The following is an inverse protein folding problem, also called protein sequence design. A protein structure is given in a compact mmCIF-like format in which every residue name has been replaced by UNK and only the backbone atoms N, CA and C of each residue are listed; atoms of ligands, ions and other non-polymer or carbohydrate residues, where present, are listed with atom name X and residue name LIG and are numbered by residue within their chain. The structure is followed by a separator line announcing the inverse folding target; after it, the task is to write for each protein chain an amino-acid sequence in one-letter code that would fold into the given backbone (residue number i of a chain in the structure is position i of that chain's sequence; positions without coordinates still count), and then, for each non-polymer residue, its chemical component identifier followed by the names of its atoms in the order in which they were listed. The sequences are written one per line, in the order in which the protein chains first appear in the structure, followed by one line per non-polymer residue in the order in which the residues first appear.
data_IF_774789778711
#
_entry.id   IF_774789778711
#
_cell.length_a   1.000
_cell.length_b   1.000
_cell.length_c   1.000
_cell.angle_alpha   90.00
_cell.angle_beta   90.00
_cell.angle_gamma   90.00
#
_symmetry.space_group_name_H-M   'P 1'
#
loop_
_entity.id
_entity.type
_entity.pdbx_description
1 polymer ?
#
# COMPACT_ATOMS: atom_id res chain seq x y z
N UNK A 1 10.50 0.88 24.17
CA UNK A 1 10.81 0.08 23.54
C UNK A 1 10.77 0.52 22.11
N UNK A 2 11.76 -0.07 21.32
CA UNK A 2 10.95 0.13 19.91
C UNK A 2 10.49 -0.53 19.44
N UNK A 3 9.93 -1.79 20.10
CA UNK A 3 8.98 -2.58 19.21
C UNK A 3 7.98 -3.52 19.87
N UNK A 4 6.65 -3.32 19.20
CA UNK A 4 5.29 -3.76 19.75
C UNK A 4 4.55 -4.86 19.24
N UNK A 5 3.81 -5.60 19.47
CA UNK A 5 2.90 -6.38 18.51
C UNK A 5 1.56 -5.93 19.62
N UNK A 6 0.45 -6.15 18.57
CA UNK A 6 -0.89 -5.72 18.87
C UNK A 6 -1.74 -6.48 18.26
N UNK A 7 -2.84 -7.06 18.53
CA UNK A 7 -4.09 -7.76 18.21
C UNK A 7 -4.72 -6.98 16.66
N UNK A 8 -5.66 -7.16 16.61
CA UNK A 8 -6.26 -6.71 15.87
C UNK A 8 -7.58 -5.85 15.91
N UNK A 9 -7.17 -4.63 15.55
CA UNK A 9 -8.15 -3.64 15.71
C UNK A 9 -9.45 -3.25 14.72
N UNK A 10 -10.76 -3.17 14.93
CA UNK A 10 -11.52 -2.57 14.09
C UNK A 10 -11.98 -0.85 13.99
N UNK A 11 -11.80 -0.83 12.53
CA UNK A 11 -12.56 0.71 12.56
C UNK A 11 -14.13 0.40 12.64
N UNK A 12 -14.93 1.29 13.74
CA UNK A 12 -16.34 1.13 13.20
C UNK A 12 -16.61 2.16 11.73
N UNK A 13 -17.23 1.56 11.24
CA UNK A 13 -18.25 2.27 10.16
C UNK A 13 -19.08 3.20 10.37
N UNK A 14 -18.94 4.76 10.14
CA UNK A 14 -19.95 5.57 10.00
C UNK A 14 -19.74 6.06 11.75
N UNK A 15 -19.49 7.72 11.16
CA UNK A 15 -18.58 9.00 11.85
C UNK A 15 -18.10 8.58 13.11
N UNK A 16 -17.11 9.31 13.26
CA UNK A 16 -16.49 9.87 14.57
C UNK A 16 -15.33 9.84 14.92
N UNK A 17 -14.73 8.72 14.95
CA UNK A 17 -13.56 8.08 15.21
C UNK A 17 -12.47 7.40 14.16
N UNK A 18 -11.08 8.01 13.73
CA UNK A 18 -10.28 7.68 13.30
C UNK A 18 -10.11 6.35 13.68
N UNK A 19 -9.40 5.50 12.37
CA UNK A 19 -8.76 4.21 12.81
C UNK A 19 -7.70 4.35 14.13
N UNK A 20 -7.74 3.57 14.80
CA UNK A 20 -6.59 3.45 15.82
C UNK A 20 -5.53 3.18 14.95
N UNK A 21 -5.35 2.43 13.91
CA UNK A 21 -4.32 1.77 13.05
C UNK A 21 -3.82 2.84 12.73
N UNK A 22 -4.54 3.61 11.69
CA UNK A 22 -3.94 5.10 11.41
C UNK A 22 -3.61 6.22 11.90
N UNK A 23 -3.65 6.04 12.98
CA UNK A 23 -3.10 6.85 14.19
C UNK A 23 -2.31 6.86 14.75
N UNK A 24 -1.73 5.56 15.14
CA UNK A 24 -0.75 5.00 15.12
C UNK A 24 0.34 4.87 13.85
N UNK A 25 0.39 4.51 13.44
CA UNK A 25 1.35 4.60 12.11
C UNK A 25 1.48 6.39 11.53
N UNK A 26 0.22 7.06 11.69
CA UNK A 26 0.78 8.46 11.69
C UNK A 26 1.61 9.38 12.69
N UNK A 27 1.52 8.87 14.03
CA UNK A 27 2.38 9.43 15.52
C UNK A 27 3.37 8.53 15.50
N UNK A 28 4.30 7.66 15.33
CA UNK A 28 5.14 6.83 15.05
C UNK A 28 5.84 6.97 14.11
N UNK A 29 4.93 7.75 12.93
CA UNK A 29 5.71 7.99 11.07
C UNK A 29 6.28 6.46 11.02
N UNK A 30 5.29 5.21 11.33
CA UNK A 30 5.51 3.76 10.64
C UNK A 30 5.32 3.87 9.00
N UNK A 31 6.07 4.41 8.59
CA UNK A 31 6.16 4.54 7.01
C UNK A 31 6.03 3.38 6.09
N UNK A 32 6.40 2.03 6.32
CA UNK A 32 6.52 1.08 5.56
C UNK A 32 5.03 0.31 6.40
N UNK A 33 4.34 0.15 5.84
CA UNK A 33 3.17 -1.58 5.94
C UNK A 33 4.09 -2.69 5.17
N UNK A 34 5.21 -3.79 6.26
CA UNK A 34 5.90 -4.47 5.46
C UNK A 34 4.44 -5.90 5.82
N UNK A 35 4.05 -6.52 4.61
CA UNK A 35 3.31 -7.70 4.14
C UNK A 35 4.00 -8.97 3.79
N UNK A 36 4.73 -10.05 4.33
CA UNK A 36 5.54 -10.81 3.44
C UNK A 36 4.35 -11.71 3.12
N UNK A 37 4.12 -12.19 2.18
CA UNK A 37 3.03 -13.45 1.43
C UNK A 37 3.43 -14.47 1.17
N UNK A 38 3.67 -15.84 1.63
CA UNK A 38 3.84 -17.20 1.01
C UNK A 38 2.75 -18.19 1.49
N UNK A 39 2.97 -19.47 0.58
CA UNK A 39 2.26 -20.58 1.19
C UNK A 39 2.86 -21.42 1.41
N UNK A 40 2.36 -21.95 2.96
CA UNK A 40 2.77 -22.82 3.71
C UNK A 40 2.18 -24.14 3.37
N UNK A 41 3.31 -25.33 3.09
CA UNK A 41 2.54 -26.72 2.92
C UNK A 41 1.47 -27.33 3.65
N UNK A 42 0.76 -27.86 3.58
CA UNK A 42 -0.52 -28.46 4.15
C UNK A 42 -1.91 -27.12 4.30
N UNK A 43 -1.86 -26.10 4.22
CA UNK A 43 -2.51 -24.56 3.46
C UNK A 43 -3.43 -24.73 2.30
N UNK A 44 -4.71 -24.93 2.87
CA UNK A 44 -5.75 -24.94 1.58
C UNK A 44 -5.45 -23.39 0.58
N UNK A 45 -5.46 -23.64 -0.62
CA UNK A 45 -5.34 -22.40 -1.17
C UNK A 45 -6.83 -22.34 -2.62
N UNK A 46 -7.10 -21.44 -2.66
CA UNK A 46 -8.21 -21.78 -3.87
C UNK A 46 -7.20 -21.57 -5.63
N UNK A 47 -5.74 -21.36 -5.66
CA UNK A 47 -5.00 -21.44 -6.57
C UNK A 47 -4.60 -22.74 -6.92
N UNK A 48 -4.00 -22.52 -8.23
CA UNK A 48 -3.71 -23.97 -8.92
C UNK A 48 -2.44 -24.51 -8.31
N UNK A 49 -1.66 -23.46 -8.24
CA UNK A 49 0.20 -23.42 -7.67
C UNK A 49 0.57 -22.36 -6.67
N UNK A 50 0.15 -22.54 -5.58
CA UNK A 50 0.05 -21.61 -4.42
C UNK A 50 1.51 -21.21 -4.11
N UNK A 51 2.61 -22.04 -3.98
CA UNK A 51 3.90 -23.18 -3.78
C UNK A 51 4.54 -21.65 -4.61
N UNK A 52 3.70 -21.21 -6.01
CA UNK A 52 4.69 -20.25 -6.54
C UNK A 52 4.71 -18.51 -6.07
N UNK A 53 3.59 -18.49 -4.85
CA UNK A 53 3.24 -17.21 -4.09
C UNK A 53 4.22 -16.89 -3.12
N UNK A 54 5.61 -16.20 -3.67
CA UNK A 54 6.54 -15.77 -2.45
C UNK A 54 6.80 -14.07 -2.68
N UNK A 55 5.94 -13.35 -2.09
CA UNK A 55 6.14 -12.09 -2.35
C UNK A 55 6.28 -11.50 -0.87
N UNK A 56 6.77 -10.08 -0.81
CA UNK A 56 6.82 -8.98 0.01
C UNK A 56 5.79 -7.94 -0.40
N UNK A 57 4.91 -7.25 0.58
CA UNK A 57 4.48 -6.45 -0.25
C UNK A 57 5.12 -4.91 0.88
N UNK A 58 5.63 -4.08 0.22
CA UNK A 58 5.91 -2.54 1.15
C UNK A 58 4.88 -2.03 0.55
N UNK A 59 4.11 -1.59 1.34
CA UNK A 59 2.53 -0.53 1.42
C UNK A 59 3.01 1.02 1.56
N UNK A 60 3.04 2.16 1.10
CA UNK A 60 3.16 3.59 2.00
C UNK A 60 1.62 3.64 2.91
N UNK A 61 2.34 4.05 4.02
CA UNK A 61 1.25 3.60 5.16
C UNK A 61 0.88 5.10 6.01
N UNK A 62 1.13 6.08 4.91
CA UNK A 62 1.45 7.44 6.21
C UNK A 62 0.40 8.72 5.13
N UNK A 63 0.09 8.00 3.67
CA UNK A 63 -0.18 9.41 2.62
C UNK A 63 -1.63 8.52 2.32
N UNK A 64 -1.90 8.92 1.06
CA UNK A 64 -2.58 8.61 0.17
C UNK A 64 -4.15 8.82 1.11
N UNK A 65 -5.55 8.16 -0.40
CA UNK A 65 -6.23 8.95 0.47
C UNK A 65 -6.95 8.17 2.15
N UNK A 66 -6.13 7.65 2.42
CA UNK A 66 -5.89 7.08 4.00
C UNK A 66 -5.12 8.60 5.17
N UNK A 67 -5.18 9.56 4.50
CA UNK A 67 -4.96 11.11 5.33
C UNK A 67 -6.60 11.13 5.77
N UNK A 68 -7.20 10.82 4.71
CA UNK A 68 -8.49 11.38 5.66
C UNK A 68 -8.85 12.64 5.54
N UNK A 69 -8.77 13.45 4.39
CA UNK A 69 -8.74 14.38 3.81
C UNK A 69 -10.25 14.32 3.08
N UNK A 70 -11.45 14.45 3.88
CA UNK A 70 -12.84 14.60 2.97
C UNK A 70 -14.06 15.18 3.42
N UNK A 71 -15.02 15.20 2.69
CA UNK A 71 -15.74 16.09 3.22
C UNK A 71 -17.56 15.71 2.27
N UNK A 72 -18.34 15.27 3.29
CA UNK A 72 -19.44 14.52 3.02
C UNK A 72 -20.27 15.42 1.87
N UNK A 73 -20.79 14.82 1.46
CA UNK A 73 -22.03 15.62 0.67
C UNK A 73 -22.89 16.59 0.89
N UNK A 74 -23.52 17.72 0.44
CA UNK A 74 -24.33 18.64 1.18
C UNK A 74 -23.82 19.61 2.27
N UNK A 75 -22.70 19.15 2.74
CA UNK A 75 -22.06 19.91 3.84
C UNK A 75 -21.51 21.16 3.20
N UNK A 76 -21.71 22.15 4.44
CA UNK A 76 -20.92 23.49 4.09
C UNK A 76 -19.64 23.62 3.19
N UNK A 77 -18.44 22.60 4.02
CA UNK A 77 -17.43 22.59 3.60
C UNK A 77 -17.00 21.93 2.11
N UNK A 78 -17.78 20.82 2.18
CA UNK A 78 -18.15 20.25 0.54
C UNK A 78 -18.93 21.32 -0.71
N UNK A 79 -19.28 22.34 -0.12
CA UNK A 79 -19.85 23.64 -0.98
C UNK A 79 -18.90 24.12 -1.15
N UNK A 80 -17.77 24.88 -0.07
CA UNK A 80 -16.76 25.68 -0.28
C UNK A 80 -15.68 25.17 -1.15
N UNK A 81 -15.63 23.85 -0.78
CA UNK A 81 -14.16 22.64 -1.98
C UNK A 81 -14.85 22.84 -2.73
N UNK A 82 -15.96 22.79 -3.46
CA UNK A 82 -16.10 22.55 -4.51
C UNK A 82 -16.20 24.16 -5.53
N UNK A 83 -16.57 24.74 -4.54
CA UNK A 83 -16.57 26.35 -5.22
C UNK A 83 -14.90 26.84 -5.58
N UNK A 84 -14.11 26.29 -4.50
CA UNK A 84 -13.07 27.13 -4.75
C UNK A 84 -12.52 26.03 -5.87
N UNK A 85 -12.45 24.93 -6.09
CA UNK A 85 -12.19 23.80 -7.42
C UNK A 85 -12.86 24.65 -8.43
N UNK A 86 -13.92 25.11 -8.63
CA UNK A 86 -14.96 25.47 -9.93
C UNK A 86 -13.72 26.93 -10.04
N UNK A 87 -14.05 28.34 -8.96
CA UNK A 87 -13.80 29.34 -9.35
C UNK A 87 -12.53 29.87 -9.39
N UNK A 88 -11.36 29.15 -8.70
CA UNK A 88 -9.75 29.37 -8.16
C UNK A 88 -9.39 28.66 -9.49
N UNK A 89 -9.87 26.81 -9.67
CA UNK A 89 -8.54 26.00 -10.12
C UNK A 89 -8.99 25.62 -11.51
N UNK A 90 -10.75 26.59 -11.75
CA UNK A 90 -11.48 26.18 -13.15
C UNK A 90 -11.66 24.35 -13.29
N UNK A 91 -12.39 23.94 -12.32
CA UNK A 91 -12.61 22.58 -13.09
C UNK A 91 -14.00 22.66 -12.89
N UNK A 92 -14.09 21.87 -13.95
CA UNK A 92 -15.50 21.62 -14.61
C UNK A 92 -16.47 20.52 -14.42
N UNK A 93 -15.42 19.38 -13.79
CA UNK A 93 -15.81 18.03 -14.58
C UNK A 93 -16.73 17.32 -13.61
N UNK A 94 -16.71 17.83 -12.15
CA UNK A 94 -17.96 17.74 -11.04
C UNK A 94 -19.02 17.65 -11.41
N UNK A 95 -19.79 16.32 -12.02
CA UNK A 95 -20.99 16.53 -12.88
C UNK A 95 -22.44 16.42 -11.75
N UNK A 96 -21.88 15.69 -10.62
CA UNK A 96 -23.30 16.46 -9.84
C UNK A 96 -22.64 16.87 -8.43
N UNK A 97 -22.48 18.00 -8.39
CA UNK A 97 -21.55 19.06 -7.33
C UNK A 97 -23.09 19.40 -5.93
N UNK A 98 -23.86 18.92 -6.36
CA UNK A 98 -24.64 19.16 -5.00
C UNK A 98 -24.88 17.87 -4.16
N UNK A 99 -24.41 16.59 -4.79
CA UNK A 99 -24.56 15.53 -4.26
C UNK A 99 -23.16 14.60 -4.24
N UNK A 100 -22.43 15.79 -4.64
CA UNK A 100 -20.87 15.28 -4.47
C UNK A 100 -19.91 15.04 -2.96
N UNK A 101 -19.60 14.20 -2.67
CA UNK A 101 -18.57 13.94 -1.51
C UNK A 101 -17.04 14.03 -2.40
N UNK A 102 -16.34 14.97 -1.29
CA UNK A 102 -14.89 15.36 -1.91
C UNK A 102 -14.02 14.17 -1.06
N UNK A 103 -12.71 13.97 -1.66
CA UNK A 103 -11.88 13.62 -1.01
C UNK A 103 -10.48 14.08 -1.75
N UNK A 104 -9.02 13.89 -1.08
CA UNK A 104 -7.78 14.18 -1.27
C UNK A 104 -7.08 12.99 -1.29
N UNK A 105 -6.23 13.06 -2.39
CA UNK A 105 -5.03 11.91 -2.37
C UNK A 105 -4.05 12.38 -2.92
N UNK A 106 -3.34 13.05 -0.81
CA UNK A 106 -2.01 13.11 -1.22
C UNK A 106 -0.75 12.62 -1.68
N UNK A 107 0.26 12.37 -2.22
CA UNK A 107 1.20 11.78 -2.77
C UNK A 107 2.53 12.64 -2.79
N UNK A 108 3.33 12.56 -2.19
CA UNK A 108 4.66 13.06 -1.81
C UNK A 108 5.72 12.36 -2.34
N UNK A 109 6.96 13.30 -3.26
CA UNK A 109 8.15 12.75 -3.08
C UNK A 109 8.93 11.92 -2.00
N UNK A 110 9.05 12.51 -0.40
CA UNK A 110 9.51 11.90 0.21
C UNK A 110 8.87 10.92 1.09
N UNK A 111 7.66 10.53 0.97
CA UNK A 111 6.60 9.49 1.22
C UNK A 111 7.22 8.82 0.13
N UNK A 112 7.25 8.59 -1.20
CA UNK A 112 7.53 7.94 -2.42
C UNK A 112 8.63 7.29 -2.19
N UNK A 113 9.60 8.35 -1.98
CA UNK A 113 11.33 7.86 -2.11
C UNK A 113 11.80 6.93 -0.66
N UNK A 114 11.15 7.58 0.21
CA UNK A 114 11.75 6.29 2.07
C UNK A 114 10.73 5.18 1.64
N UNK A 115 9.73 4.77 1.07
CA UNK A 115 9.13 3.59 0.91
C UNK A 115 10.23 2.64 -0.14
N UNK A 116 10.49 2.82 -1.63
CA UNK A 116 11.05 2.64 -2.47
C UNK A 116 12.35 2.38 -2.22
N UNK A 117 13.14 3.24 -1.28
CA UNK A 117 14.60 2.81 -0.55
C UNK A 117 14.68 1.56 0.66
N UNK A 118 13.41 1.85 1.15
CA UNK A 118 13.51 0.54 2.01
C UNK A 118 12.70 -0.76 1.11
N UNK A 119 12.22 -0.78 0.71
CA UNK A 119 11.98 -2.33 -0.54
C UNK A 119 13.07 -2.32 -1.00
N UNK A 120 14.12 -1.42 -1.87
CA UNK A 120 15.14 -1.68 -2.60
C UNK A 120 16.48 -2.33 -1.94
N UNK A 121 16.51 -1.83 -0.89
CA UNK A 121 17.34 -2.29 0.51
C UNK A 121 17.21 -3.27 0.83
N UNK A 122 15.72 -3.86 1.40
CA UNK A 122 14.92 -5.30 1.54
C UNK A 122 15.45 -6.39 0.49
N UNK A 123 15.16 -6.03 -1.01
CA UNK A 123 15.56 -6.84 -1.93
C UNK A 123 16.94 -7.17 -1.76
N UNK A 124 17.62 -6.24 -2.27
CA UNK A 124 19.63 -6.62 -2.10
C UNK A 124 19.81 -7.19 -0.56
N UNK A 125 19.57 -7.03 0.17
CA UNK A 125 19.68 -7.46 1.83
C UNK A 125 19.24 -8.82 2.13
N UNK A 126 18.01 -9.37 1.32
CA UNK A 126 17.64 -11.04 1.17
C UNK A 126 17.77 -11.43 -0.34
N UNK A 127 18.49 -10.70 -0.98
CA UNK A 127 19.00 -11.17 -2.46
C UNK A 127 17.70 -11.57 -3.27
N UNK A 128 16.87 -11.08 -3.02
CA UNK A 128 15.96 -11.02 -4.02
C UNK A 128 15.96 -10.05 -5.40
N UNK A 129 15.51 -11.18 -6.29
CA UNK A 129 15.58 -10.36 -7.44
C UNK A 129 15.22 -9.19 -7.97
N UNK A 130 14.31 -8.85 -7.47
CA UNK A 130 13.26 -6.97 -8.41
C UNK A 130 12.66 -6.61 -7.05
N UNK A 131 12.14 -5.28 -7.28
CA UNK A 131 11.06 -4.58 -6.98
C UNK A 131 10.50 -4.13 -7.90
N UNK A 132 9.26 -4.29 -8.14
CA UNK A 132 8.13 -3.92 -8.65
C UNK A 132 7.12 -2.84 -7.98
N UNK A 133 7.11 -1.50 -8.61
CA UNK A 133 6.37 -0.43 -8.24
C UNK A 133 4.84 -0.80 -9.22
N UNK A 134 3.75 -1.01 -7.87
CA UNK A 134 2.70 -0.96 -8.42
C UNK A 134 1.89 0.06 -8.66
N UNK A 135 1.14 0.88 -9.43
CA UNK A 135 0.68 1.49 -9.77
C UNK A 135 -0.49 2.05 -10.48
N UNK A 136 -1.34 3.15 -10.66
CA UNK A 136 -2.69 3.41 -11.50
C UNK A 136 -1.93 4.78 -12.09
N UNK A 137 -0.67 4.97 -12.31
CA UNK A 137 -0.27 6.21 -12.94
C UNK A 137 -1.09 6.45 -14.20
N UNK A 138 -1.10 5.68 -15.22
CA UNK A 138 -1.81 6.04 -16.64
C UNK A 138 -3.12 6.71 -16.28
N UNK A 139 -4.10 6.50 -15.24
CA UNK A 139 -5.06 7.17 -14.72
C UNK A 139 -4.68 8.80 -13.96
N UNK A 140 -4.58 7.91 -12.97
CA UNK A 140 -3.66 8.85 -11.83
C UNK A 140 -2.08 9.98 -12.02
N UNK A 141 -2.45 10.34 -13.14
CA UNK A 141 -0.47 11.19 -13.87
C UNK A 141 0.25 11.99 -12.93
N UNK A 142 -0.40 12.41 -12.01
CA UNK A 142 0.60 13.36 -11.27
C UNK A 142 0.91 12.66 -9.44
N UNK A 143 -0.33 11.94 -8.94
CA UNK A 143 0.29 11.18 -8.12
C UNK A 143 0.44 9.38 -8.38
N UNK A 144 -0.22 8.73 -8.60
CA UNK A 144 0.19 7.50 -8.43
C UNK A 144 1.39 7.51 -9.87
N UNK A 145 0.94 8.32 -10.99
CA UNK A 145 2.51 8.84 -11.83
C UNK A 145 3.28 9.21 -11.56
N UNK A 146 3.01 9.87 -10.49
CA UNK A 146 4.60 10.48 -9.78
C UNK A 146 5.03 9.14 -8.67
N UNK A 147 4.28 8.70 -7.44
CA UNK A 147 4.94 7.53 -7.31
C UNK A 147 5.74 6.85 -8.18
N UNK A 148 5.24 6.26 -9.49
CA UNK A 148 6.56 5.70 -10.40
C UNK A 148 7.46 6.24 -10.79
N UNK A 149 7.50 8.09 -10.97
CA UNK A 149 8.80 8.54 -11.29
C UNK A 149 9.48 8.57 -10.68
N UNK A 150 9.41 9.22 -9.32
CA UNK A 150 10.35 9.18 -8.07
C UNK A 150 10.83 7.76 -7.51
N UNK A 151 10.22 6.69 -7.50
CA UNK A 151 10.73 5.44 -7.52
C UNK A 151 11.61 5.16 -8.58
N UNK A 152 11.31 5.21 -9.43
CA UNK A 152 12.57 5.26 -10.48
C UNK A 152 13.48 6.00 -10.50
N UNK A 153 13.73 7.64 -10.28
CA UNK A 153 14.57 8.40 -10.06
C UNK A 153 15.46 8.26 -8.87
N UNK A 154 15.10 7.70 -7.92
CA UNK A 154 15.48 7.22 -6.42
C UNK A 154 16.19 6.11 -6.78
N UNK A 155 15.67 4.95 -7.29
CA UNK A 155 16.68 3.52 -7.53
C UNK A 155 17.60 3.98 -8.35
N UNK A 156 17.81 4.57 -9.74
CA UNK A 156 18.63 4.87 -10.61
C UNK A 156 19.66 5.57 -9.63
N UNK A 157 19.43 6.57 -8.83
CA UNK A 157 20.10 7.64 -7.93
C UNK A 157 21.07 6.88 -6.77
N UNK A 158 20.35 6.44 -5.95
CA UNK A 158 20.44 5.66 -4.95
C UNK A 158 21.20 4.12 -5.12
N UNK A 159 21.22 3.06 -6.09
CA UNK A 159 20.71 1.73 -6.28
C UNK A 159 21.48 1.66 -7.66
N UNK A 160 22.05 2.50 -8.30
CA UNK A 160 22.56 2.51 -9.95
C UNK A 160 23.73 1.47 -9.68
N UNK A 161 24.86 0.91 -9.14
CA UNK A 161 25.59 0.16 -9.47
C UNK A 161 24.42 -1.42 -9.12
N UNK A 162 23.99 -1.26 -8.62
CA UNK A 162 22.83 -3.19 -7.88
C UNK A 162 22.24 -2.93 -9.23
N UNK A 163 22.00 -1.72 -9.82
CA UNK A 163 20.96 -2.16 -11.21
C UNK A 163 21.70 -2.42 -12.15
N UNK A 164 22.94 -1.74 -12.30
CA UNK A 164 24.22 -2.03 -13.69
C UNK A 164 24.70 -3.00 -13.49
N UNK A 165 24.84 -4.09 -12.33
CA UNK A 165 25.34 -5.13 -12.14
C UNK A 165 24.07 -6.58 -11.94
N UNK A 166 22.96 -5.94 -11.90
CA UNK A 166 22.29 -6.69 -12.15
C UNK A 166 21.01 -7.54 -10.72
N UNK A 167 21.93 -7.25 -9.95
CA UNK A 167 21.66 -7.60 -8.55
C UNK A 167 20.14 -7.25 -8.25
N UNK A 168 19.99 -6.56 -8.86
CA UNK A 168 18.78 -5.71 -8.47
C UNK A 168 17.99 -5.04 -9.69
N UNK A 169 16.69 -6.06 -10.33
CA UNK A 169 15.83 -5.09 -11.41
C UNK A 169 14.54 -4.28 -10.36
N UNK A 170 14.61 -2.95 -11.02
CA UNK A 170 13.64 -2.68 -10.78
C UNK A 170 12.61 -2.34 -11.82
N UNK A 171 11.39 -3.09 -11.86
CA UNK A 171 10.28 -2.29 -13.08
C UNK A 171 8.98 -1.67 -11.93
N UNK A 172 7.66 -1.64 -13.08
CA UNK A 172 6.51 -0.80 -12.46
C UNK A 172 5.31 -2.04 -13.46
N UNK A 173 4.14 -1.90 -13.00
CA UNK A 173 3.07 -2.92 -13.24
C UNK A 173 2.10 -1.99 -12.54
N UNK A 174 1.28 -2.10 -14.07
CA UNK A 174 -0.43 -0.94 -13.36
C UNK A 174 -1.12 -2.06 -12.64
N UNK A 175 -1.86 -1.65 -12.02
CA UNK A 175 -2.48 -1.96 -11.07
C UNK A 175 -3.10 -2.95 -10.81
N UNK A 176 -4.07 -2.88 -12.12
CA UNK A 176 -5.01 -3.85 -12.47
C UNK A 176 -4.57 -5.38 -13.00
N UNK A 177 -3.28 -4.76 -13.59
CA UNK A 177 -2.59 -5.82 -14.34
C UNK A 177 -1.79 -6.63 -13.50
N UNK A 178 -1.73 -5.92 -12.57
CA UNK A 178 -1.13 -6.54 -11.36
C UNK A 178 -1.53 -7.61 -10.89
N UNK A 179 -2.81 -7.52 -10.33
CA UNK A 179 -3.64 -7.69 -9.72
C UNK A 179 -3.97 -9.25 -10.44
N UNK A 180 -3.89 -9.38 -11.99
CA UNK A 180 -4.35 -10.32 -12.86
C UNK A 180 -2.38 -11.96 -13.01
N UNK A 181 -2.38 -10.64 -12.68
CA UNK A 181 -0.44 -11.31 -12.92
C UNK A 181 -0.19 -12.07 -12.07
N UNK A 182 -0.38 -12.13 -10.83
CA UNK A 182 0.16 -12.01 -9.75
C UNK A 182 -1.19 -13.75 -9.38
N UNK A 183 -2.23 -13.71 -10.30
CA UNK A 183 -2.68 -15.18 -10.29
C UNK A 183 -1.91 -16.25 -11.99
N UNK A 184 -1.25 -15.54 -13.11
CA UNK A 184 -1.19 -16.16 -13.90
C UNK A 184 0.16 -16.43 -13.77
N UNK A 185 1.37 -15.61 -13.08
CA UNK A 185 2.41 -15.79 -13.14
C UNK A 185 3.42 -15.16 -11.98
N UNK A 186 2.80 -15.03 -10.99
CA UNK A 186 3.25 -15.23 -9.39
C UNK A 186 4.69 -14.92 -9.05
N UNK A 187 5.19 -15.82 -9.91
CA UNK A 187 6.83 -16.01 -9.47
C UNK A 187 7.78 -14.92 -10.68
N UNK A 188 7.11 -14.13 -11.48
CA UNK A 188 7.87 -13.15 -11.79
C UNK A 188 7.82 -11.90 -10.78
N UNK A 189 7.55 -11.80 -9.58
CA UNK A 189 7.27 -11.18 -8.77
C UNK A 189 8.14 -11.41 -7.45
N UNK A 190 8.63 -10.39 -7.07
CA UNK A 190 9.96 -10.73 -5.69
C UNK A 190 9.05 -9.95 -4.66
N UNK A 191 10.01 -8.52 -4.47
CA UNK A 191 9.36 -7.24 -3.26
C UNK A 191 8.54 -6.24 -4.57
N UNK A 192 7.48 -5.88 -4.19
CA UNK A 192 6.23 -4.90 -4.54
C UNK A 192 6.44 -3.60 -4.11
N UNK A 193 6.23 -2.90 -4.05
CA UNK A 193 6.43 -1.26 -4.05
C UNK A 193 5.25 -0.27 -3.94
N UNK A 194 3.89 0.01 -3.65
CA UNK A 194 3.04 0.59 -3.92
C UNK A 194 2.13 1.04 -2.63
N UNK A 195 1.24 2.08 -3.18
CA UNK A 195 0.89 3.47 -2.11
C UNK A 195 -0.06 2.73 -1.53
N UNK A 196 -0.53 3.67 -0.39
CA UNK A 196 -1.48 2.65 0.77
C UNK A 196 -2.54 1.95 0.37
N UNK A 197 -3.39 2.52 -0.42
CA UNK A 197 -5.12 1.88 -1.09
C UNK A 197 -4.51 0.52 -1.94
N UNK A 198 -3.42 0.77 -2.64
CA UNK A 198 -3.32 -0.47 -3.63
C UNK A 198 -2.45 -1.41 -2.68
N UNK A 199 -1.51 -0.73 -2.27
CA UNK A 199 -0.80 -1.96 -1.09
C UNK A 199 -1.95 -2.39 -0.22
N UNK A 200 -3.38 -2.08 0.55
CA UNK A 200 -3.97 -2.68 0.86
C UNK A 200 -4.99 -3.74 0.35
N UNK A 201 -5.00 -3.30 -0.95
CA UNK A 201 -6.00 -4.51 -1.77
C UNK A 201 -5.31 -5.53 -2.53
N UNK A 202 -3.82 -4.82 -3.12
CA UNK A 202 -2.95 -6.39 -3.08
C UNK A 202 -2.27 -6.71 -2.27
N UNK A 203 -2.14 -6.86 -0.98
CA UNK A 203 -1.89 -7.70 -0.01
C UNK A 203 -3.16 -8.66 0.70
N UNK A 204 -4.49 -8.19 0.83
CA UNK A 204 -5.26 -9.03 0.43
C UNK A 204 -5.21 -9.94 0.09
N UNK A 205 -5.41 -10.05 -1.24
CA UNK A 205 -5.72 -11.04 -2.64
C UNK A 205 -4.60 -11.76 -2.60
N UNK A 206 -3.14 -11.24 -2.09
CA UNK A 206 -1.87 -12.04 -2.26
C UNK A 206 -2.33 -13.20 -0.98
N UNK A 207 -2.74 -12.73 -0.06
CA UNK A 207 -2.89 -13.63 1.18
C UNK A 207 -4.09 -14.85 1.45
N UNK A 208 -5.04 -14.09 0.60
CA UNK A 208 -6.21 -15.08 -0.34
C UNK A 208 -5.73 -16.06 -1.15
N UNK A 209 -4.76 -15.90 -1.80
CA UNK A 209 -4.04 -16.71 -2.78
C UNK A 209 -3.18 -17.80 -1.86
N UNK A 210 -2.37 -17.43 -0.77
CA UNK A 210 -2.15 -18.60 0.13
C UNK A 210 -2.86 -19.13 1.18
N UNK A 211 -3.64 -18.73 1.49
CA UNK A 211 -4.39 -19.37 2.43
C UNK A 211 -5.95 -18.67 3.20
N UNK A 212 -5.59 -17.62 2.89
CA UNK A 212 -6.17 -16.37 3.84
C UNK A 212 -5.91 -15.49 4.82
N UNK A 213 -6.08 -14.84 5.14
CA UNK A 213 -5.77 -13.24 5.87
C UNK A 213 -5.37 -13.51 7.18
N UNK A 214 -5.72 -14.66 7.70
CA UNK A 214 -5.46 -15.05 9.25
C UNK A 214 -4.01 -15.92 9.01
N UNK A 215 -3.46 -15.81 8.07
CA UNK A 215 -2.14 -16.40 8.09
C UNK A 215 -1.34 -15.33 7.93
N UNK A 216 -1.67 -14.30 7.48
CA UNK A 216 -0.97 -13.35 6.78
C UNK A 216 -0.56 -12.47 7.68
N UNK A 217 1.09 -12.10 8.45
CA UNK A 217 1.87 -11.24 8.88
C UNK A 217 1.75 -9.94 8.25
N UNK A 218 1.83 -8.79 9.39
CA UNK A 218 2.37 -7.86 8.86
C UNK A 218 3.12 -6.82 9.83
N UNK A 219 3.93 -5.97 9.66
CA UNK A 219 4.31 -5.38 10.29
C UNK A 219 4.48 -3.68 9.95
N UNK A 220 4.49 -2.53 10.77
CA UNK A 220 4.45 -1.03 10.57
C UNK A 220 6.01 -0.57 10.70
N UNK A 221 6.70 0.09 10.54
CA UNK A 221 7.66 0.04 10.68
C UNK A 221 8.57 1.64 10.13
N UNK A 222 9.69 2.15 10.94
CA UNK A 222 10.11 3.42 10.91
C UNK A 222 11.35 2.97 10.61
N UNK A 223 12.23 2.89 9.60
CA UNK A 223 13.66 2.10 9.50
C UNK A 223 14.66 3.23 9.49
N UNK A 224 14.44 4.29 9.89
CA UNK A 224 14.86 5.53 10.58
C UNK A 224 15.21 6.11 12.30
N UNK A 225 13.82 5.30 12.93
CA UNK A 225 14.00 5.41 13.86
C UNK A 225 14.21 4.05 14.74
N UNK A 226 13.96 3.05 14.16
CA UNK A 226 13.48 1.93 14.42
C UNK A 226 12.26 1.53 15.23
N UNK A 227 11.27 1.96 15.67
CA UNK A 227 10.25 1.49 15.80
C UNK A 227 9.33 0.80 14.73
N UNK A 228 8.97 -0.59 14.85
CA UNK A 228 8.18 -1.29 14.66
C UNK A 228 6.79 -1.52 15.39
N UNK A 229 5.54 -1.89 14.71
CA UNK A 229 4.48 -2.64 15.44
C UNK A 229 4.35 -3.79 14.73
N UNK A 230 4.34 -5.20 15.00
CA UNK A 230 4.12 -6.07 14.38
C UNK A 230 2.15 -6.58 14.90
N UNK A 231 1.56 -7.16 13.77
CA UNK A 231 0.22 -7.12 13.49
C UNK A 231 -0.18 -8.36 12.37
N UNK A 232 -1.65 -8.46 13.12
CA UNK A 232 -2.35 -9.14 12.14
C UNK A 232 -2.58 -8.50 10.87
N UNK A 233 -2.66 -8.95 9.58
CA UNK A 233 -2.83 -7.93 8.38
C UNK A 233 -4.55 -7.36 8.50
N UNK A 234 -5.25 -8.06 9.10
CA UNK A 234 -7.02 -8.40 8.98
C UNK A 234 -7.43 -7.49 10.08
N UNK A 235 -8.36 -6.69 10.59
CA UNK A 235 -9.46 -6.05 11.65
C UNK A 235 -10.26 -7.65 12.41
N UNK A 236 -10.91 -6.91 13.34
CA UNK A 236 -11.27 -8.09 14.19
C UNK A 236 -11.92 -9.25 13.55
N UNK A 237 -12.70 -8.98 12.29
CA UNK A 237 -12.91 -9.37 11.23
C UNK A 237 -14.27 -10.62 12.57
N UNK A 238 -15.10 -10.44 12.95
CA UNK A 238 -15.96 -11.82 14.12
C UNK A 238 -16.58 -12.01 13.22
N UNK A 239 -16.84 -12.68 11.98
CA UNK A 239 -17.53 -13.52 11.11
C UNK A 239 -16.78 -14.01 10.25
N UNK A 240 -15.71 -13.89 10.84
CA UNK A 240 -13.85 -15.18 10.22
C UNK A 240 -13.48 -15.70 11.39
N UNK A 241 -14.07 -17.01 11.64
CA UNK A 241 -13.34 -17.88 12.20
C UNK A 241 -11.75 -18.10 11.42
N UNK A 242 -10.97 -17.58 12.15
CA UNK A 242 -9.34 -17.45 12.09
C UNK A 242 -8.82 -18.89 12.63
N UNK A 243 -9.77 -19.70 13.35
CA UNK A 243 -9.55 -21.07 14.04
C UNK A 243 -10.19 -22.53 13.48
N UNK A 244 -9.80 -22.67 12.14
CA UNK A 244 -10.31 -23.87 11.62
C UNK A 244 -9.17 -24.24 10.67
#
# INVERSE_FOLDING_TARGET
YLVGIKGPLTTPVGGGIRSLNVALRQTLDLYVCLRPVRWYQGVQSPVKAPEKVNMCVFRENTEDIYAGIEWEAGTPEAKKFYKFLKDEMGVTKVRFPETSSFGVKPVSREGTERLVRAACQYALDHHLPSVTLVHKGNIMKYTEGGFKKWGYELAQREFGDALADGRLVIKDCIADAFLQNTLLIPEEYSVIATLNLNGDYVSDQLAAMVGGIGIAPGANINYKTGHAIFEATHGTAPNLSLIH
#
